data_IF_116779640927
#
_entry.id   IF_116779640927
#
_cell.length_a   1.000
_cell.length_b   1.000
_cell.length_c   1.000
_cell.angle_alpha   90.00
_cell.angle_beta   90.00
_cell.angle_gamma   90.00
#
_symmetry.space_group_name_H-M   'P 1'
#
loop_
_entity.id
_entity.type
_entity.pdbx_description
1 polymer ?
#
# COMPACT_ATOMS: atom_id res chain seq x y z
N UNK A 1 39.77 49.69 3.97
CA UNK A 1 40.22 50.97 2.83
C UNK A 1 41.09 50.14 1.62
N UNK A 2 40.45 50.63 0.88
CA UNK A 2 41.65 50.70 -0.66
C UNK A 2 42.41 49.25 -1.06
N UNK A 3 42.24 48.47 -1.99
CA UNK A 3 42.44 48.70 -3.38
C UNK A 3 43.85 48.16 -4.24
N UNK A 4 43.80 47.16 -5.38
CA UNK A 4 45.13 46.83 -5.55
C UNK A 4 45.26 45.77 -6.39
N UNK A 5 44.80 46.30 -7.50
CA UNK A 5 44.37 45.41 -9.10
C UNK A 5 46.24 45.09 -9.49
N UNK A 6 46.55 43.41 -10.07
CA UNK A 6 47.19 43.96 -10.99
C UNK A 6 47.05 42.44 -12.30
N UNK A 7 46.89 42.89 -13.03
CA UNK A 7 46.23 41.92 -14.43
C UNK A 7 47.85 41.28 -14.64
N UNK A 8 47.61 39.86 -15.32
CA UNK A 8 48.41 39.71 -16.16
C UNK A 8 48.08 38.24 -17.33
N UNK A 9 47.60 38.92 -18.37
CA UNK A 9 46.81 38.31 -19.60
C UNK A 9 48.44 37.44 -20.53
N UNK A 10 47.74 36.43 -20.17
CA UNK A 10 48.73 35.40 -21.50
C UNK A 10 47.46 34.79 -22.29
N UNK A 11 47.45 34.63 -23.50
CA UNK A 11 46.57 34.62 -24.73
C UNK A 11 47.45 33.19 -25.01
N UNK A 12 46.10 32.08 -25.14
CA UNK A 12 45.98 30.78 -25.61
C UNK A 12 46.81 30.01 -25.80
N UNK A 13 46.95 29.02 -26.23
CA UNK A 13 47.01 27.64 -27.04
C UNK A 13 45.49 26.61 -26.36
N UNK A 14 45.16 26.71 -27.32
CA UNK A 14 43.98 24.92 -27.72
C UNK A 14 44.90 23.83 -27.71
N UNK A 15 44.55 23.16 -26.71
CA UNK A 15 45.13 21.64 -26.87
C UNK A 15 43.33 20.79 -26.31
N UNK A 16 43.10 20.62 -27.85
CA UNK A 16 41.36 19.81 -27.76
C UNK A 16 42.53 17.84 -27.34
N UNK A 17 41.88 17.63 -26.21
CA UNK A 17 42.38 16.46 -25.26
C UNK A 17 40.47 16.29 -24.94
N UNK A 18 40.45 14.56 -25.70
CA UNK A 18 39.44 13.94 -25.94
C UNK A 18 38.43 13.99 -24.13
N UNK A 19 37.41 14.14 -24.28
CA UNK A 19 36.94 14.10 -23.40
C UNK A 19 36.39 12.64 -23.21
N UNK A 20 36.28 11.74 -22.90
CA UNK A 20 35.50 10.30 -23.21
C UNK A 20 34.57 10.46 -23.11
N UNK A 21 33.59 10.32 -24.33
CA UNK A 21 32.07 10.22 -24.68
C UNK A 21 31.58 8.79 -23.73
N UNK A 22 31.03 9.23 -22.40
CA UNK A 22 30.19 8.23 -22.26
C UNK A 22 29.10 8.00 -23.34
N UNK A 23 29.28 6.66 -23.53
CA UNK A 23 28.40 5.70 -24.79
C UNK A 23 27.02 6.32 -24.33
N UNK A 24 26.19 7.30 -25.23
CA UNK A 24 25.22 7.63 -25.81
C UNK A 24 24.81 6.51 -25.86
N UNK A 25 23.90 5.71 -24.98
CA UNK A 25 22.73 4.56 -25.00
C UNK A 25 21.99 5.15 -26.70
N UNK A 26 22.33 4.32 -27.45
CA UNK A 26 21.93 4.33 -28.72
C UNK A 26 20.40 4.59 -28.41
N UNK A 27 19.38 6.01 -28.89
CA UNK A 27 18.41 6.23 -28.64
C UNK A 27 17.24 5.24 -29.67
N UNK A 28 16.99 4.51 -29.23
CA UNK A 28 16.12 3.52 -29.72
C UNK A 28 14.88 4.20 -30.19
N UNK A 29 14.20 4.12 -31.91
CA UNK A 29 13.13 5.10 -32.10
C UNK A 29 11.96 4.52 -31.55
N UNK A 30 12.01 4.41 -30.15
CA UNK A 30 11.01 3.75 -29.38
C UNK A 30 10.63 5.15 -28.51
N UNK A 31 9.26 5.14 -28.83
CA UNK A 31 8.56 6.30 -28.00
C UNK A 31 7.00 5.63 -27.74
N UNK A 32 6.51 5.78 -26.53
CA UNK A 32 4.88 5.51 -25.80
C UNK A 32 4.06 6.06 -27.15
N UNK A 33 3.99 7.07 -27.68
CA UNK A 33 3.08 7.65 -29.06
C UNK A 33 3.56 7.12 -30.16
N UNK A 34 4.71 6.46 -30.54
CA UNK A 34 4.62 5.79 -31.83
C UNK A 34 3.94 4.62 -31.46
N UNK A 35 3.79 3.66 -30.50
CA UNK A 35 4.00 2.40 -30.12
C UNK A 35 2.67 2.40 -29.70
N UNK A 36 1.69 3.54 -29.26
CA UNK A 36 0.55 3.57 -29.19
C UNK A 36 -0.42 3.92 -30.51
N UNK A 37 -0.12 4.40 -31.49
CA UNK A 37 -0.58 5.03 -33.05
C UNK A 37 -1.32 3.63 -33.10
N UNK A 38 -1.23 2.14 -33.40
CA UNK A 38 -2.52 1.56 -33.95
C UNK A 38 -3.56 1.79 -33.11
N UNK A 39 -3.39 1.91 -31.59
CA UNK A 39 -4.51 1.80 -30.64
C UNK A 39 -5.18 3.30 -30.76
N UNK A 40 -4.81 4.51 -31.16
CA UNK A 40 -5.27 5.77 -31.04
C UNK A 40 -7.01 5.79 -31.31
N UNK A 41 -7.61 6.50 -30.77
CA UNK A 41 -9.33 6.15 -30.78
C UNK A 41 -9.82 5.12 -30.08
N UNK A 42 -8.88 4.28 -29.22
CA UNK A 42 -9.70 3.03 -28.06
C UNK A 42 -9.99 3.79 -26.75
N UNK A 43 -10.32 2.50 -25.90
CA UNK A 43 -10.98 3.43 -24.85
C UNK A 43 -10.28 2.10 -24.11
N UNK A 44 -9.84 1.93 -23.26
CA UNK A 44 -9.49 1.21 -21.91
C UNK A 44 -9.71 1.91 -20.69
N UNK A 45 -10.92 0.48 -20.39
CA UNK A 45 -11.28 0.62 -18.97
C UNK A 45 -10.72 -0.01 -17.98
N UNK A 46 -10.18 0.73 -16.44
CA UNK A 46 -9.64 0.55 -15.70
C UNK A 46 -10.36 0.03 -14.26
N UNK A 47 -10.00 -0.80 -13.89
CA UNK A 47 -10.89 -0.83 -12.25
C UNK A 47 -9.71 -0.27 -11.23
N UNK A 48 -10.22 0.20 -9.88
CA UNK A 48 -9.18 0.68 -9.28
C UNK A 48 -10.72 0.90 -7.48
N UNK A 49 -9.50 1.55 -7.33
CA UNK A 49 -10.44 2.08 -5.49
C UNK A 49 -9.97 3.67 -5.61
N UNK A 50 -10.94 4.09 -4.79
CA UNK A 50 -10.32 5.60 -4.54
C UNK A 50 -9.96 5.61 -2.94
N UNK A 51 -8.37 5.64 -3.46
CA UNK A 51 -7.49 5.99 -2.20
C UNK A 51 -6.72 7.46 -2.86
N UNK A 52 -6.54 8.34 -2.09
CA UNK A 52 -5.63 9.90 -2.47
C UNK A 52 -4.45 9.38 -3.38
N UNK A 53 -3.33 8.47 -3.19
CA UNK A 53 -2.52 8.10 -4.10
C UNK A 53 -3.29 7.84 -5.66
N UNK A 54 -4.43 7.24 -5.83
CA UNK A 54 -5.17 6.76 -6.82
C UNK A 54 -5.61 8.08 -7.53
N UNK A 55 -6.26 8.90 -7.07
CA UNK A 55 -6.60 10.34 -7.41
C UNK A 55 -5.27 11.34 -7.47
N UNK A 56 -3.89 10.91 -7.47
CA UNK A 56 -2.76 11.86 -7.95
C UNK A 56 -2.36 10.94 -9.23
N UNK A 57 -2.60 9.85 -9.24
CA UNK A 57 -2.35 9.04 -10.64
C UNK A 57 -3.59 9.34 -12.29
N UNK A 58 -5.04 9.69 -11.45
CA UNK A 58 -5.82 10.12 -12.25
C UNK A 58 -5.43 11.67 -12.72
N UNK A 59 -4.81 12.08 -12.24
CA UNK A 59 -4.43 13.39 -12.91
C UNK A 59 -3.55 13.34 -14.03
N UNK A 60 -2.51 11.79 -14.12
CA UNK A 60 -1.44 11.88 -15.06
C UNK A 60 -2.90 11.37 -16.64
N UNK A 61 -3.38 10.93 -16.30
CA UNK A 61 -4.85 10.03 -17.05
C UNK A 61 -4.41 11.43 -18.91
N UNK A 62 -4.76 12.76 -18.61
CA UNK A 62 -4.79 13.46 -19.99
C UNK A 62 -3.71 13.30 -20.43
N UNK A 63 -2.55 13.87 -19.52
CA UNK A 63 -1.65 13.52 -20.52
C UNK A 63 -1.20 12.30 -21.33
N UNK A 64 -1.42 10.99 -20.82
CA UNK A 64 -1.49 10.02 -21.21
C UNK A 64 -2.66 10.07 -22.94
N UNK A 65 -3.51 10.28 -22.28
CA UNK A 65 -4.42 10.43 -23.59
C UNK A 65 -4.08 11.60 -24.39
N UNK A 66 -3.10 12.46 -24.13
CA UNK A 66 -2.90 13.35 -25.28
C UNK A 66 -1.46 12.41 -26.14
N UNK A 67 -0.71 11.88 -25.49
CA UNK A 67 0.48 11.46 -26.05
C UNK A 67 -0.18 10.09 -26.65
N UNK A 68 -1.20 9.32 -26.36
CA UNK A 68 -1.81 7.92 -27.33
C UNK A 68 -2.61 7.96 -28.35
N UNK A 69 -3.68 9.16 -28.04
CA UNK A 69 -5.03 8.82 -28.20
C UNK A 69 -5.83 7.99 -27.55
N UNK A 70 -5.59 6.98 -26.65
CA UNK A 70 -6.15 5.98 -25.95
C UNK A 70 -7.37 6.95 -24.95
N UNK A 71 -8.61 6.35 -24.61
CA UNK A 71 -8.64 7.31 -23.35
C UNK A 71 -8.76 5.89 -23.06
N UNK A 72 -9.36 6.63 -21.22
CA UNK A 72 -9.23 5.98 -19.91
C UNK A 72 -9.90 6.27 -19.23
N UNK A 73 -10.95 4.97 -18.72
CA UNK A 73 -12.19 4.92 -17.69
C UNK A 73 -11.36 4.38 -16.73
N UNK A 74 -11.62 5.18 -15.66
CA UNK A 74 -12.07 4.65 -14.12
C UNK A 74 -12.77 4.57 -13.53
N UNK A 75 -12.93 2.66 -13.18
CA UNK A 75 -14.30 2.47 -12.10
C UNK A 75 -13.74 2.07 -11.07
N UNK A 76 -14.34 3.29 -10.60
CA UNK A 76 -13.90 3.24 -8.90
C UNK A 76 -14.74 2.72 -7.77
N UNK A 77 -14.19 1.48 -7.22
CA UNK A 77 -15.14 0.56 -6.36
C UNK A 77 -14.65 0.35 -4.97
N UNK A 78 -15.49 0.36 -3.73
CA UNK A 78 -15.07 0.50 -2.56
C UNK A 78 -14.58 -1.07 -2.51
N UNK A 79 -13.42 -1.37 -1.28
CA UNK A 79 -12.43 -2.38 -1.30
C UNK A 79 -13.21 -3.84 -1.18
N UNK A 80 -14.39 -3.49 -0.27
CA UNK A 80 -15.16 -4.54 0.32
C UNK A 80 -15.96 -4.91 -0.79
N UNK A 81 -16.02 -4.75 -1.86
CA UNK A 81 -16.98 -4.76 -2.90
C UNK A 81 -15.99 -4.94 -4.20
N UNK A 82 -14.86 -4.94 -4.36
CA UNK A 82 -13.75 -5.19 -5.36
C UNK A 82 -13.66 -6.69 -5.75
N UNK A 83 -13.62 -7.53 -4.68
CA UNK A 83 -13.25 -9.30 -5.11
C UNK A 83 -14.41 -8.90 -5.67
N UNK A 84 -15.68 -9.25 -5.59
CA UNK A 84 -16.52 -9.79 -6.11
C UNK A 84 -17.52 -9.37 -7.34
N UNK A 85 -17.11 -7.95 -7.77
CA UNK A 85 -17.34 -7.17 -8.70
C UNK A 85 -16.36 -7.82 -9.89
N UNK A 86 -15.12 -7.95 -10.11
CA UNK A 86 -13.92 -8.38 -10.75
C UNK A 86 -14.21 -9.99 -10.67
N UNK A 87 -14.74 -10.68 -9.58
CA UNK A 87 -14.50 -11.87 -10.15
C UNK A 87 -15.75 -12.54 -11.05
N UNK A 88 -17.18 -11.69 -10.70
CA UNK A 88 -18.13 -11.58 -11.87
C UNK A 88 -18.11 -11.24 -13.40
N UNK A 89 -17.18 -9.93 -13.24
CA UNK A 89 -17.24 -9.85 -14.80
C UNK A 89 -15.89 -11.04 -15.39
N UNK A 90 -15.12 -11.76 -14.86
CA UNK A 90 -14.61 -12.53 -14.94
C UNK A 90 -15.17 -13.64 -15.45
N UNK A 91 -16.03 -14.38 -14.49
CA UNK A 91 -16.39 -15.50 -14.57
C UNK A 91 -18.17 -15.14 -15.53
N UNK A 92 -18.79 -14.36 -15.28
CA UNK A 92 -19.36 -13.67 -16.79
C UNK A 92 -19.00 -13.75 -17.71
N UNK A 93 -17.83 -13.34 -18.48
CA UNK A 93 -17.03 -13.02 -19.56
C UNK A 93 -17.45 -11.90 -20.30
N UNK A 94 -17.89 -11.22 -19.22
CA UNK A 94 -18.31 -9.38 -19.36
C UNK A 94 -17.59 -8.61 -19.90
N UNK A 95 -16.15 -8.88 -19.83
CA UNK A 95 -14.78 -8.28 -20.24
C UNK A 95 -15.05 -6.99 -20.35
N UNK A 96 -15.53 -6.23 -18.65
CA UNK A 96 -15.98 -4.98 -18.86
C UNK A 96 -14.94 -4.04 -18.25
N UNK A 97 -13.35 -5.20 -17.94
CA UNK A 97 -12.78 -4.51 -17.28
C UNK A 97 -11.12 -4.83 -18.46
N UNK A 98 -10.41 -3.81 -19.10
CA UNK A 98 -8.99 -4.23 -19.58
C UNK A 98 -7.51 -3.92 -18.48
N UNK A 99 -7.75 -3.28 -17.29
CA UNK A 99 -7.07 -3.42 -16.77
C UNK A 99 -7.27 -3.25 -14.73
N UNK A 100 -6.96 -4.03 -14.45
CA UNK A 100 -7.76 -4.39 -12.80
C UNK A 100 -6.62 -4.43 -12.14
N UNK A 101 -6.88 -3.19 -10.92
CA UNK A 101 -6.04 -3.40 -9.64
C UNK A 101 -6.35 -4.31 -9.10
N UNK A 102 -5.26 -5.49 -8.27
CA UNK A 102 -5.27 -6.68 -7.98
C UNK A 102 -4.35 -6.34 -6.68
N UNK A 103 -5.20 -6.84 -5.39
CA UNK A 103 -4.81 -7.00 -4.18
C UNK A 103 -3.50 -8.40 -4.07
N UNK A 104 -2.58 -7.83 -3.90
CA UNK A 104 -1.70 -8.93 -2.99
C UNK A 104 -1.93 -10.48 -2.69
N UNK A 105 -3.39 -10.12 -1.47
CA UNK A 105 -3.91 -11.78 -1.44
C UNK A 105 -4.53 -12.21 -2.54
N UNK A 106 -4.72 -12.06 -3.55
CA UNK A 106 -5.57 -12.10 -4.79
C UNK A 106 -4.78 -12.67 -6.08
N UNK A 107 -3.95 -12.40 -6.21
CA UNK A 107 -2.93 -12.23 -7.40
C UNK A 107 -2.97 -14.20 -7.72
N UNK A 108 -2.63 -15.08 -6.80
CA UNK A 108 -2.94 -16.33 -7.11
C UNK A 108 -4.11 -16.97 -7.54
N UNK A 109 -4.86 -17.00 -6.92
CA UNK A 109 -6.22 -16.92 -7.28
C UNK A 109 -6.19 -16.45 -8.74
N UNK A 110 -6.21 -15.02 -9.06
CA UNK A 110 -6.72 -14.43 -10.32
C UNK A 110 -5.95 -15.51 -11.48
N UNK A 111 -4.61 -15.29 -11.22
CA UNK A 111 -3.23 -16.02 -12.25
C UNK A 111 -4.41 -17.90 -12.26
N UNK A 112 -4.61 -18.39 -11.51
CA UNK A 112 -4.89 -20.18 -11.26
C UNK A 112 -5.89 -20.06 -12.36
N UNK A 113 -6.99 -19.02 -12.05
CA UNK A 113 -8.27 -19.01 -12.71
C UNK A 113 -8.17 -18.44 -14.26
N UNK A 114 -6.81 -17.89 -14.94
CA UNK A 114 -6.67 -17.12 -16.24
C UNK A 114 -7.32 -15.71 -16.29
N UNK A 115 -7.89 -15.36 -14.96
CA UNK A 115 -8.21 -14.05 -15.09
C UNK A 115 -7.78 -12.64 -15.63
N UNK A 116 -6.11 -13.08 -15.28
CA UNK A 116 -5.21 -12.21 -15.33
C UNK A 116 -4.02 -12.76 -16.35
N UNK A 117 -3.29 -12.05 -17.44
CA UNK A 117 -2.78 -12.58 -18.46
C UNK A 117 -1.43 -12.51 -17.72
N UNK A 118 0.15 -12.98 -18.34
CA UNK A 118 1.38 -12.61 -17.93
C UNK A 118 1.65 -11.75 -18.88
N UNK A 119 2.47 -10.55 -17.37
CA UNK A 119 2.86 -9.75 -18.16
C UNK A 119 4.14 -9.81 -19.38
N UNK A 120 4.49 -10.93 -19.47
CA UNK A 120 5.84 -11.12 -20.01
C UNK A 120 5.49 -10.92 -21.88
N UNK A 121 4.33 -11.51 -22.08
CA UNK A 121 3.47 -10.90 -23.52
C UNK A 121 3.67 -9.71 -23.96
N UNK A 122 4.21 -8.57 -22.88
CA UNK A 122 3.94 -7.11 -23.38
C UNK A 122 5.62 -6.48 -23.28
N UNK A 123 6.01 -7.13 -22.13
CA UNK A 123 7.54 -6.64 -22.00
C UNK A 123 8.31 -7.67 -22.54
N UNK A 124 8.38 -8.71 -23.05
CA UNK A 124 8.74 -9.70 -24.23
C UNK A 124 8.51 -9.30 -25.43
N UNK A 125 7.71 -8.28 -25.53
CA UNK A 125 7.24 -8.02 -27.03
C UNK A 125 8.41 -6.45 -27.55
N UNK A 126 9.01 -6.41 -28.55
CA UNK A 126 9.94 -4.84 -28.86
C UNK A 126 8.83 -4.05 -29.57
N UNK A 127 7.56 -3.94 -29.81
CA UNK A 127 6.41 -3.36 -30.45
C UNK A 127 5.67 -2.19 -29.08
N UNK A 128 5.61 -2.81 -27.50
CA UNK A 128 5.05 -2.56 -26.44
C UNK A 128 5.72 -2.31 -25.52
N UNK A 129 7.32 -2.74 -25.23
CA UNK A 129 7.87 -2.95 -24.56
C UNK A 129 8.85 -1.74 -24.29
N UNK A 130 8.69 -0.85 -22.93
CA UNK A 130 8.61 0.37 -22.60
C UNK A 130 10.15 -0.12 -22.36
N UNK A 131 11.45 0.49 -23.26
CA UNK A 131 12.80 0.63 -22.45
C UNK A 131 13.51 1.37 -21.21
N UNK A 132 12.46 1.70 -20.77
CA UNK A 132 12.68 2.13 -19.63
C UNK A 132 11.85 1.02 -18.18
N UNK A 133 11.30 0.10 -18.21
CA UNK A 133 10.94 -0.56 -17.56
C UNK A 133 12.02 -1.92 -17.35
N UNK A 134 12.46 -1.63 -16.02
CA UNK A 134 13.69 -2.42 -14.92
C UNK A 134 12.85 -3.19 -14.04
N UNK A 135 12.22 -4.52 -14.19
CA UNK A 135 12.05 -4.93 -13.46
C UNK A 135 12.86 -5.42 -12.07
N UNK A 136 14.42 -5.28 -12.55
CA UNK A 136 14.53 -5.71 -11.80
C UNK A 136 15.11 -3.89 -10.51
N UNK A 137 14.63 -3.13 -11.11
CA UNK A 137 14.44 -1.98 -10.13
C UNK A 137 13.56 -1.75 -9.14
N UNK A 138 12.50 -2.84 -8.82
CA UNK A 138 11.78 -3.15 -8.16
C UNK A 138 12.48 -4.14 -6.80
N UNK A 139 11.57 -3.16 -5.35
CA UNK A 139 11.82 -3.94 -4.37
C UNK A 139 11.75 -5.91 -4.52
N UNK A 140 12.36 -6.66 -4.48
CA UNK A 140 12.58 -7.84 -4.74
C UNK A 140 10.87 -8.99 -4.33
N UNK A 141 10.82 -8.39 -2.87
CA UNK A 141 9.91 -8.81 -2.02
C UNK A 141 8.25 -8.03 -2.97
N UNK A 142 8.43 -7.01 -3.34
CA UNK A 142 6.87 -6.06 -3.90
C UNK A 142 6.73 -6.94 -5.35
N UNK A 143 7.99 -7.25 -6.49
CA UNK A 143 7.50 -8.23 -7.51
C UNK A 143 6.97 -9.40 -6.91
N UNK A 144 8.08 -10.05 -6.05
CA UNK A 144 7.73 -11.73 -6.16
C UNK A 144 6.13 -11.48 -5.05
N UNK A 145 5.78 -10.81 -4.04
CA UNK A 145 4.75 -10.86 -3.83
C UNK A 145 3.40 -10.68 -3.99
N UNK A 146 3.83 -9.27 -5.14
CA UNK A 146 2.14 -8.64 -5.73
C UNK A 146 2.44 -8.82 -7.21
N UNK A 147 3.40 -9.59 -7.49
CA UNK A 147 2.88 -9.38 -9.09
C UNK A 147 3.47 -10.94 -9.67
N UNK A 148 3.71 -11.64 -8.49
CA UNK A 148 4.18 -13.17 -9.20
C UNK A 148 3.71 -14.17 -8.91
N UNK A 149 3.33 -14.88 -9.73
CA UNK A 149 2.70 -16.80 -9.07
C UNK A 149 3.02 -17.71 -9.78
N UNK A 150 3.60 -18.79 -9.05
CA UNK A 150 4.72 -19.67 -9.75
C UNK A 150 5.52 -19.59 -10.67
N UNK A 151 6.69 -18.47 -9.92
CA UNK A 151 7.98 -17.83 -10.99
C UNK A 151 7.38 -16.87 -11.87
N UNK A 152 5.83 -16.81 -12.25
CA UNK A 152 5.72 -15.67 -13.48
C UNK A 152 4.70 -14.52 -13.31
N UNK A 153 4.91 -13.41 -13.73
CA UNK A 153 4.59 -11.82 -13.57
C UNK A 153 3.91 -11.90 -14.20
N UNK A 154 2.59 -11.37 -13.22
CA UNK A 154 0.99 -10.97 -13.76
C UNK A 154 0.39 -9.76 -13.42
N UNK A 155 1.48 -9.40 -12.54
CA UNK A 155 1.16 -7.41 -12.15
C UNK A 155 2.26 -7.16 -12.37
N UNK A 156 2.35 -5.65 -12.14
CA UNK A 156 3.62 -4.80 -11.86
C UNK A 156 3.18 -4.15 -10.53
N UNK A 157 3.43 -4.18 -9.30
CA UNK A 157 3.62 -3.35 -8.40
C UNK A 157 2.77 -2.02 -8.38
N UNK A 158 1.91 -1.20 -8.19
CA UNK A 158 1.36 -0.08 -8.53
C UNK A 158 1.63 0.35 -7.16
N UNK A 159 1.28 0.42 -6.48
CA UNK A 159 1.76 0.58 -4.98
C UNK A 159 1.95 -0.39 -3.42
N UNK A 160 2.72 -0.08 -2.53
CA UNK A 160 2.62 -0.54 -1.52
C UNK A 160 2.38 0.19 0.16
N UNK A 161 1.90 -0.66 0.82
CA UNK A 161 1.78 -0.54 2.55
C UNK A 161 2.63 -1.29 3.43
N UNK A 162 2.72 -0.58 4.31
CA UNK A 162 3.02 -1.43 5.45
C UNK A 162 2.13 -0.98 6.53
N UNK A 163 2.13 -1.65 7.34
CA UNK A 163 1.15 -1.46 8.71
C UNK A 163 1.88 -0.83 9.71
N UNK A 164 1.39 0.40 10.28
CA UNK A 164 1.93 1.33 10.83
C UNK A 164 0.89 1.31 12.52
N UNK A 165 1.65 1.89 13.27
CA UNK A 165 0.96 2.21 14.32
C UNK A 165 0.11 3.81 14.24
N UNK A 166 -0.73 4.01 13.70
CA UNK A 166 -1.57 5.78 13.85
C UNK A 166 -1.47 6.09 15.56
N UNK A 167 -1.06 7.12 16.29
CA UNK A 167 -1.68 7.46 17.24
C UNK A 167 -2.26 9.11 17.84
N UNK A 168 -3.05 9.44 18.78
CA UNK A 168 -3.12 10.25 19.25
C UNK A 168 -2.18 11.25 20.00
N UNK A 169 -1.03 11.62 19.72
CA UNK A 169 -0.17 12.08 21.13
C UNK A 169 -0.83 12.56 22.06
N UNK A 170 -1.81 13.81 22.10
CA UNK A 170 -2.33 14.61 22.63
C UNK A 170 -3.09 13.61 23.65
N UNK A 171 -3.83 12.57 23.08
CA UNK A 171 -4.37 11.51 24.44
C UNK A 171 -3.54 10.92 25.24
N UNK A 172 -2.58 10.58 24.45
CA UNK A 172 -2.02 9.76 25.52
C UNK A 172 -0.74 10.63 26.18
N UNK A 173 -0.69 11.73 26.13
CA UNK A 173 -0.21 13.37 27.15
C UNK A 173 -0.81 13.20 28.23
N UNK A 174 -2.40 13.30 27.85
CA UNK A 174 -3.35 13.71 29.00
C UNK A 174 -3.43 12.91 29.60
N UNK A 175 -3.27 11.25 29.63
CA UNK A 175 -3.23 10.24 30.05
C UNK A 175 -1.95 9.58 31.02
N UNK A 176 -1.00 10.85 30.97
CA UNK A 176 0.39 10.90 31.21
C UNK A 176 1.31 9.92 30.33
N UNK A 177 1.03 9.48 29.00
CA UNK A 177 2.33 8.74 28.39
C UNK A 177 3.13 9.80 27.53
N UNK A 178 4.65 10.00 27.37
CA UNK A 178 4.80 10.44 26.66
C UNK A 178 6.04 10.00 25.38
N UNK A 179 4.95 8.43 24.80
CA UNK A 179 5.53 7.43 23.97
C UNK A 179 4.23 6.56 23.86
N UNK A 180 3.85 5.88 22.28
CA UNK A 180 3.55 4.56 22.35
C UNK A 180 3.74 3.94 22.74
N UNK A 181 3.06 2.70 23.06
CA UNK A 181 3.44 1.48 23.48
C UNK A 181 4.28 0.99 22.52
N UNK A 182 5.36 0.28 23.38
CA UNK A 182 6.56 -0.94 22.23
C UNK A 182 5.98 -2.11 21.90
N UNK A 183 5.38 -2.62 23.26
CA UNK A 183 4.89 -3.52 22.74
C UNK A 183 2.95 -3.93 22.80
N UNK A 184 2.91 -5.45 22.96
CA UNK A 184 1.23 -5.34 22.61
C UNK A 184 0.51 -5.90 24.00
N UNK A 185 1.23 -5.94 24.94
CA UNK A 185 1.47 -6.65 26.10
C UNK A 185 0.90 -5.04 26.86
N UNK A 186 2.07 -3.98 26.27
CA UNK A 186 1.92 -2.78 27.06
C UNK A 186 0.55 -2.28 26.61
N UNK A 187 0.18 -2.16 25.70
CA UNK A 187 -1.02 -1.54 24.81
C UNK A 187 -1.80 -2.34 25.65
N UNK A 188 -2.59 -4.05 25.74
CA UNK A 188 -3.71 -3.98 26.31
C UNK A 188 -3.28 -3.77 28.09
N UNK A 189 -2.43 -4.05 28.65
CA UNK A 189 -2.19 -4.17 30.27
C UNK A 189 -2.45 -2.22 30.91
N UNK A 190 -1.89 -1.63 29.43
CA UNK A 190 -1.45 -0.22 30.32
C UNK A 190 -1.96 0.57 29.69
N UNK A 191 -1.88 0.43 28.21
CA UNK A 191 -2.62 1.69 28.11
C UNK A 191 -4.38 2.12 27.59
N UNK A 192 -4.64 0.31 27.20
CA UNK A 192 -6.14 -0.17 27.53
C UNK A 192 -6.87 0.32 28.29
N UNK A 193 -6.65 0.23 29.97
CA UNK A 193 -7.20 0.87 31.20
C UNK A 193 -7.52 2.47 31.00
N UNK A 194 -5.89 2.85 30.95
CA UNK A 194 -5.63 4.61 31.35
C UNK A 194 -6.63 5.39 30.13
N UNK A 195 -6.72 4.43 28.90
CA UNK A 195 -7.18 5.64 27.36
C UNK A 195 -8.63 4.89 27.43
N UNK A 196 -9.21 4.06 27.80
CA UNK A 196 -10.54 3.50 27.78
C UNK A 196 -11.27 4.56 28.63
N UNK A 197 -11.53 5.97 28.80
CA UNK A 197 -12.81 6.10 29.81
C UNK A 197 -13.66 7.45 28.67
N UNK A 198 -15.31 7.59 29.16
CA UNK A 198 -15.68 8.33 28.81
C UNK A 198 -15.69 8.59 27.27
N UNK A 199 -16.59 7.70 26.89
CA UNK A 199 -16.93 7.56 25.74
C UNK A 199 -15.58 7.20 25.02
N UNK A 200 -14.07 7.03 25.23
CA UNK A 200 -13.46 7.18 24.19
C UNK A 200 -12.42 5.87 24.65
N UNK A 201 -12.09 5.58 23.61
CA UNK A 201 -11.03 4.20 24.02
C UNK A 201 -9.66 4.13 24.01
N UNK A 202 -8.92 3.32 23.60
CA UNK A 202 -7.58 2.86 23.46
C UNK A 202 -7.21 2.58 22.44
N UNK A 203 -8.00 1.55 21.47
CA UNK A 203 -7.57 1.13 20.35
C UNK A 203 -8.70 0.81 19.32
N UNK A 204 -8.71 1.13 17.89
CA UNK A 204 -9.33 0.63 17.33
C UNK A 204 -8.80 -0.79 16.05
N UNK A 205 -9.51 -1.26 15.94
CA UNK A 205 -8.73 -2.61 14.43
C UNK A 205 -10.12 -2.93 13.30
N UNK A 206 -9.75 -2.86 12.47
CA UNK A 206 -11.01 -3.48 11.51
C UNK A 206 -11.12 -4.89 11.87
N UNK A 207 -12.60 -4.66 12.04
CA UNK A 207 -13.12 -5.70 12.59
C UNK A 207 -14.65 -6.65 12.15
N UNK A 208 -14.69 -5.47 10.69
CA UNK A 208 -15.91 -6.36 9.89
C UNK A 208 -15.73 -7.68 9.10
N UNK A 209 -16.86 -8.49 9.79
CA UNK A 209 -16.90 -9.71 8.87
C UNK A 209 -16.03 -9.73 7.43
N UNK A 210 -15.56 -10.52 7.10
CA UNK A 210 -14.73 -10.42 5.69
C UNK A 210 -13.43 -10.83 5.77
N UNK A 211 -12.62 -10.54 4.22
CA UNK A 211 -11.25 -10.66 3.80
C UNK A 211 -10.40 -9.53 5.17
N UNK A 212 -10.80 -8.30 5.12
CA UNK A 212 -9.76 -7.29 6.08
C UNK A 212 -10.57 -8.55 7.98
N UNK A 213 -11.14 -8.38 7.99
CA UNK A 213 -11.15 -9.34 9.43
C UNK A 213 -9.99 -10.53 9.41
N UNK A 214 -9.95 -11.88 8.49
CA UNK A 214 -9.59 -12.86 8.39
C UNK A 214 -8.35 -12.72 7.93
N UNK A 215 -7.77 -11.58 6.84
CA UNK A 215 -6.14 -11.48 6.32
C UNK A 215 -5.60 -10.63 6.62
N UNK A 216 -6.29 -9.77 7.24
CA UNK A 216 -5.35 -8.28 7.52
C UNK A 216 -5.75 -8.83 9.43
N UNK A 217 -6.70 -8.17 9.63
CA UNK A 217 -6.38 -7.61 11.68
C UNK A 217 -6.41 -8.24 12.11
N UNK A 218 -6.72 -9.74 11.64
CA UNK A 218 -6.44 -11.43 12.42
C UNK A 218 -4.99 -11.48 12.23
N UNK A 219 -4.83 -11.47 11.29
CA UNK A 219 -2.56 -11.92 11.08
C UNK A 219 -1.96 -10.97 11.50
N UNK A 220 -2.37 -9.66 11.88
CA UNK A 220 -2.09 -8.41 12.61
C UNK A 220 -1.64 -9.05 14.15
N UNK A 221 -2.45 -9.83 14.75
CA UNK A 221 -3.18 -10.02 15.78
C UNK A 221 -2.13 -11.60 16.33
N UNK A 222 -2.13 -12.27 14.85
CA UNK A 222 -1.37 -13.76 15.57
C UNK A 222 0.13 -13.95 15.13
N UNK A 223 0.57 -13.16 14.10
CA UNK A 223 1.82 -13.08 13.52
C UNK A 223 3.11 -12.74 15.04
N UNK A 224 2.40 -11.63 15.57
CA UNK A 224 3.11 -10.90 16.73
C UNK A 224 3.47 -12.25 17.45
N UNK A 225 2.39 -12.77 18.18
CA UNK A 225 2.49 -14.10 18.81
C UNK A 225 2.99 -15.01 18.06
N UNK A 226 3.34 -15.48 17.10
CA UNK A 226 4.20 -16.50 16.44
C UNK A 226 3.49 -17.34 15.80
N UNK A 227 1.78 -17.24 15.08
CA UNK A 227 0.68 -17.96 14.93
C UNK A 227 1.02 -17.85 13.07
N UNK A 228 -0.20 -18.57 13.16
CA UNK A 228 -0.26 -18.44 11.56
C UNK A 228 -1.52 -19.42 10.80
N UNK A 229 -2.21 -18.63 9.57
CA UNK A 229 -3.61 -19.49 9.53
C UNK A 229 -2.99 -20.67 8.93
N UNK A 230 -1.94 -20.91 8.19
CA UNK A 230 -2.18 -22.00 7.33
C UNK A 230 -0.11 -22.62 7.58
N UNK A 231 -0.07 -23.40 7.68
CA UNK A 231 0.97 -24.34 7.26
C UNK A 231 1.96 -24.26 6.32
N UNK A 232 3.15 -24.74 5.90
CA UNK A 232 3.97 -24.59 4.44
C UNK A 232 2.91 -25.72 3.43
N UNK A 233 2.86 -26.79 3.97
CA UNK A 233 1.79 -27.12 3.47
C UNK A 233 0.33 -27.14 2.96
N UNK A 234 0.26 -25.60 3.22
CA UNK A 234 -0.93 -25.24 2.90
C UNK A 234 -2.14 -25.97 4.17
N UNK A 235 -2.32 -26.96 4.88
CA UNK A 235 -2.91 -27.52 5.92
C UNK A 235 -3.31 -26.23 6.85
N UNK A 236 -4.10 -26.19 7.88
CA UNK A 236 -4.31 -25.51 9.06
C UNK A 236 -3.74 -24.86 9.98
N UNK A 237 -2.95 -23.79 10.63
CA UNK A 237 -2.39 -23.75 11.49
C UNK A 237 -3.44 -22.61 12.69
N UNK A 238 -4.48 -22.83 12.40
CA UNK A 238 -5.41 -21.73 13.29
C UNK A 238 -5.63 -22.04 14.48
N UNK A 239 -4.82 -23.51 14.87
CA UNK A 239 -5.32 -23.94 16.27
C UNK A 239 -3.92 -24.50 17.12
N UNK A 240 -2.90 -23.21 16.76
CA UNK A 240 -1.89 -23.72 17.25
C UNK A 240 -1.93 -23.38 18.30
N UNK A 241 -1.24 -23.02 19.25
CA UNK A 241 -0.40 -22.52 21.00
C UNK A 241 -0.48 -21.28 20.40
N UNK A 242 0.44 -20.87 19.27
CA UNK A 242 0.56 -19.83 19.22
C UNK A 242 -1.02 -19.11 18.36
N UNK A 243 -1.37 -19.38 17.57
CA UNK A 243 -2.39 -18.96 17.01
C UNK A 243 -3.70 -18.49 17.73
N UNK A 244 -3.65 -19.81 18.72
CA UNK A 244 -4.40 -19.37 19.68
C UNK A 244 -4.42 -18.11 21.21
N UNK A 245 -3.23 -18.01 20.94
CA UNK A 245 -2.51 -17.20 22.13
C UNK A 245 -2.50 -15.96 20.98
N UNK A 246 -2.70 -14.94 19.97
CA UNK A 246 -2.93 -14.35 19.50
C UNK A 246 -4.44 -14.19 19.18
N UNK A 247 -5.28 -15.02 18.93
CA UNK A 247 -6.80 -14.96 19.08
C UNK A 247 -7.33 -13.99 20.29
N UNK A 248 -6.94 -14.76 21.35
CA UNK A 248 -6.69 -14.28 23.09
C UNK A 248 -6.97 -13.63 23.47
N UNK A 249 -5.35 -12.99 22.71
CA UNK A 249 -4.96 -11.58 22.57
C UNK A 249 -6.33 -10.57 21.97
N UNK A 250 -6.34 -10.83 21.19
CA UNK A 250 -7.49 -10.02 20.60
C UNK A 250 -8.60 -9.58 21.55
N UNK A 251 -9.35 -10.74 21.79
CA UNK A 251 -10.58 -11.40 22.69
C UNK A 251 -10.02 -9.94 23.62
N UNK A 252 -9.05 -10.17 24.60
CA UNK A 252 -9.11 -9.44 25.68
C UNK A 252 -8.80 -7.63 25.13
N UNK A 253 -8.21 -7.42 24.05
CA UNK A 253 -7.88 -6.15 23.58
C UNK A 253 -9.23 -5.41 23.31
N UNK A 254 -10.66 -6.38 22.75
CA UNK A 254 -11.64 -5.54 22.59
C UNK A 254 -11.94 -5.24 23.80
N UNK A 255 -11.68 -5.35 25.32
CA UNK A 255 -12.56 -4.44 26.26
C UNK A 255 -12.21 -3.20 26.15
N UNK A 256 -10.78 -2.59 25.23
CA UNK A 256 -10.69 -1.40 25.13
C UNK A 256 -11.07 -1.00 23.43
N UNK A 257 -11.69 -1.49 22.71
CA UNK A 257 -12.57 -0.65 21.87
C UNK A 257 -13.82 -0.26 21.45
N UNK A 258 -14.59 0.44 20.44
CA UNK A 258 -15.42 0.72 20.49
C UNK A 258 -16.78 -0.38 20.52
N UNK A 259 -17.57 -0.08 21.49
CA UNK A 259 -18.94 -1.32 21.50
C UNK A 259 -19.27 -1.91 19.85
N UNK A 260 -19.13 -0.91 18.62
CA UNK A 260 -19.37 -1.68 17.32
C UNK A 260 -18.25 -2.01 16.86
N UNK A 261 -17.16 -1.96 17.21
CA UNK A 261 -15.71 -2.47 16.45
C UNK A 261 -16.02 -3.61 15.41
N UNK A 262 -16.71 -4.38 15.55
CA UNK A 262 -17.46 -5.65 14.62
C UNK A 262 -18.08 -5.24 13.31
N UNK A 263 -18.43 -3.84 13.49
CA UNK A 263 -19.07 -2.98 11.98
C UNK A 263 -17.70 -2.55 11.41
N UNK A 264 -16.77 -2.18 12.05
CA UNK A 264 -16.00 -1.11 11.10
C UNK A 264 -14.66 -1.73 10.31
N UNK A 265 -14.80 -1.16 9.01
CA UNK A 265 -13.86 -1.57 8.23
C UNK A 265 -12.28 -0.55 8.23
N UNK A 266 -11.50 -0.64 7.33
CA UNK A 266 -10.14 0.55 7.03
C UNK A 266 -10.81 1.81 7.61
N UNK A 267 -11.88 2.46 6.63
CA UNK A 267 -13.01 3.87 6.80
C UNK A 267 -12.95 4.36 7.84
N UNK A 268 -13.97 3.10 8.22
CA UNK A 268 -14.33 3.28 10.17
C UNK A 268 -13.42 3.95 11.13
N UNK A 269 -12.53 2.67 10.94
CA UNK A 269 -10.98 2.96 11.49
C UNK A 269 -9.97 4.12 11.95
N UNK A 270 -10.00 4.33 10.60
CA UNK A 270 -9.33 5.65 10.37
C UNK A 270 -10.20 6.66 10.49
N UNK A 271 -11.45 6.86 10.51
CA UNK A 271 -12.34 7.84 10.98
C UNK A 271 -12.24 8.11 12.92
N UNK A 272 -12.38 6.91 13.26
CA UNK A 272 -12.65 6.87 14.09
C UNK A 272 -11.42 7.63 15.10
N UNK A 273 -9.71 7.45 14.61
CA UNK A 273 -9.12 8.08 14.82
C UNK A 273 -8.73 9.57 14.37
N UNK A 274 -9.14 10.21 13.34
CA UNK A 274 -9.05 11.12 12.45
C UNK A 274 -9.96 12.36 13.53
N UNK A 275 -11.17 11.28 14.32
CA UNK A 275 -12.40 12.29 15.29
C UNK A 275 -12.01 12.12 16.62
N UNK A 276 -10.56 11.61 17.51
CA UNK A 276 -10.15 11.52 18.43
C UNK A 276 -11.34 10.81 19.37
N UNK A 277 -11.90 9.49 18.68
CA UNK A 277 -12.57 9.08 19.26
C UNK A 277 -12.00 7.42 20.04
N UNK A 278 -10.94 7.49 18.98
CA UNK A 278 -10.11 6.52 19.79
C UNK A 278 -8.29 6.85 19.56
N UNK A 279 -7.55 6.20 20.86
CA UNK A 279 -6.46 7.29 21.09
C UNK A 279 -4.85 6.56 20.03
N UNK A 280 -5.15 5.33 19.59
CA UNK A 280 -4.50 4.25 18.41
C UNK A 280 -5.33 3.52 18.00
N UNK A 281 -4.56 3.10 16.45
CA UNK A 281 -4.76 2.50 15.46
C UNK A 281 -3.97 1.66 14.61
N UNK A 282 -3.72 0.52 14.35
CA UNK A 282 -2.89 0.26 13.56
C UNK A 282 -3.81 -0.01 12.00
N UNK A 283 -2.86 0.39 11.27
CA UNK A 283 -2.95 0.53 9.39
C UNK A 283 -2.26 0.89 8.55
N UNK A 284 -2.85 0.75 7.03
CA UNK A 284 -1.94 0.90 6.54
C UNK A 284 -1.42 2.02 6.56
N UNK A 285 0.05 2.06 5.37
CA UNK A 285 0.94 3.61 5.01
C UNK A 285 0.02 4.65 4.78
N UNK A 286 -0.99 3.99 3.19
CA UNK A 286 -1.50 4.62 2.82
C UNK A 286 -2.39 5.98 3.55
N UNK A 287 -2.78 5.34 4.87
CA UNK A 287 -3.91 6.49 5.16
C UNK A 287 -2.99 7.44 6.01
N UNK A 288 -1.49 7.70 6.14
CA UNK A 288 -1.43 8.87 6.38
C UNK A 288 -2.00 9.81 5.90
N UNK A 289 -2.28 10.00 4.71
CA UNK A 289 -2.69 11.03 3.74
C UNK A 289 -4.27 11.12 4.17
N UNK A 290 -4.92 10.62 4.79
CA UNK A 290 -6.20 10.88 5.71
C UNK A 290 -5.94 11.40 7.11
N UNK A 291 -5.17 11.16 7.95
CA UNK A 291 -5.17 11.44 8.57
C UNK A 291 -4.30 12.63 8.66
N UNK A 292 -3.61 12.98 8.45
CA UNK A 292 -2.45 14.19 8.49
C UNK A 292 -3.57 15.50 7.58
N UNK A 293 -4.22 15.50 6.81
CA UNK A 293 -4.74 16.17 6.25
C UNK A 293 -5.94 17.03 7.44
N UNK A 294 -6.12 18.59 7.37
CA UNK A 294 -6.65 18.88 8.21
C UNK A 294 -8.20 19.12 7.89
N UNK A 295 -8.66 18.89 6.85
CA UNK A 295 -10.16 18.64 6.51
C UNK A 295 -10.80 17.40 6.98
N UNK A 296 -9.87 16.12 6.65
CA UNK A 296 -10.40 15.28 6.96
C UNK A 296 -10.51 14.36 8.78
N UNK A 297 -9.25 15.03 9.13
CA UNK A 297 -8.92 14.63 10.52
C UNK A 297 -8.91 16.18 11.33
N UNK A 298 -8.73 16.40 12.82
CA UNK A 298 -9.20 16.83 13.81
C UNK A 298 -7.71 16.92 14.52
N UNK A 299 -7.28 15.51 14.63
CA UNK A 299 -5.65 15.38 15.12
C UNK A 299 -4.52 15.91 14.89
N UNK A 300 -4.42 16.23 13.57
CA UNK A 300 -3.46 16.93 12.61
C UNK A 300 -2.18 17.05 13.50
N UNK A 301 -2.49 17.96 14.71
CA UNK A 301 -1.34 18.45 15.10
C UNK A 301 -0.62 17.64 16.12
N UNK A 302 -1.70 16.65 16.78
CA UNK A 302 -1.39 15.39 17.58
C UNK A 302 -1.08 13.93 17.16
N UNK A 303 -1.04 14.12 15.73
CA UNK A 303 -0.66 13.03 15.35
C UNK A 303 0.67 12.14 15.37
N UNK A 304 0.79 11.53 15.53
CA UNK A 304 2.05 10.27 16.20
C UNK A 304 1.72 9.27 15.45
N UNK A 305 2.87 8.71 14.38
CA UNK A 305 3.49 7.51 13.32
C UNK A 305 4.24 7.12 14.24
N UNK A 306 4.66 5.48 14.31
CA UNK A 306 5.36 4.54 14.76
C UNK A 306 5.41 3.27 14.13
N UNK A 307 6.39 2.16 13.85
CA UNK A 307 6.16 1.01 13.81
C UNK A 307 5.28 0.35 14.83
N UNK A 308 4.42 -0.82 14.24
CA UNK A 308 3.49 -1.92 15.28
C UNK A 308 4.29 -2.21 16.55
N UNK A 309 3.81 -2.24 17.72
CA UNK A 309 4.01 -3.30 18.81
C UNK A 309 4.79 -4.15 18.60
N UNK A 310 5.70 -4.76 19.18
CA UNK A 310 5.90 -5.79 19.50
C UNK A 310 4.99 -7.27 20.29
N UNK A 311 5.06 -7.69 19.41
CA UNK A 311 4.76 -9.38 20.06
C UNK A 311 5.98 -10.02 20.63
N UNK A 312 5.49 -10.99 21.42
CA UNK A 312 6.45 -12.63 21.92
C UNK A 312 7.49 -12.70 20.78
N UNK A 313 6.94 -13.08 19.76
CA UNK A 313 7.61 -13.30 18.25
C UNK A 313 8.27 -11.79 17.96
N UNK A 314 8.24 -11.18 18.24
CA UNK A 314 8.93 -9.91 17.90
C UNK A 314 7.97 -8.89 16.89
N UNK A 315 8.36 -8.38 16.12
CA UNK A 315 7.67 -6.90 15.61
C UNK A 315 7.40 -7.84 14.01
N UNK A 316 6.04 -8.35 13.80
CA UNK A 316 5.52 -8.35 12.40
C UNK A 316 4.70 -7.48 11.78
N UNK A 317 4.79 -6.33 11.43
CA UNK A 317 3.76 -5.47 11.00
C UNK A 317 3.26 -5.96 9.31
N UNK A 318 2.02 -5.86 9.02
CA UNK A 318 1.97 -6.41 7.44
C UNK A 318 2.62 -5.40 6.55
N UNK A 319 2.67 -6.58 5.19
CA UNK A 319 2.90 -5.91 4.18
C UNK A 319 1.78 -6.06 2.98
N UNK A 320 1.19 -5.16 2.50
CA UNK A 320 -0.03 -5.36 1.68
C UNK A 320 0.20 -4.13 0.22
N UNK A 321 -0.61 -3.69 0.08
CA UNK A 321 -0.41 -3.35 -1.23
C UNK A 321 -1.64 -3.60 -2.68
N UNK A 322 -1.03 -3.13 -3.93
CA UNK A 322 -1.90 -3.67 -5.35
C UNK A 322 -0.46 -4.24 -6.14
N UNK A 323 -1.67 -4.98 -7.15
CA UNK A 323 -0.34 -4.55 -8.70
C UNK A 323 -1.99 -4.43 -9.68
#
# INVERSE_FOLDING_TARGET
MRKGFVFLLVVALLAVGAFGATPSRAQSGWSLAEAAKPYAGTEIRAFFLERPGYVAAQQMIPEFEQITGIKVTWDVTPYENSLEKQTLDFTGGTAQFDVVLVDVVWIGNFAANGWIVPLEKFYKNPALADPELNLDGFFPILLESFGTWDGVIYGLPFDNYSGLLYYNKCMLEEAGFNRPPETWEELLNVYGPALTKDGKYAFALQSKRGETQSADSFMRMIWPFGGSLLKDDFTSNLSSPESLAGLKFRQELMKYMPPDIVAFDHDETVQALAQGQVAMITEWSAFYATLSNPATSRITDCLGITVEPAGPAGRKPALGGFS
#
